data_IF_239603115091
#
_entry.id   IF_239603115091
#
_cell.length_a   1.000
_cell.length_b   1.000
_cell.length_c   1.000
_cell.angle_alpha   90.00
_cell.angle_beta   90.00
_cell.angle_gamma   90.00
#
_symmetry.space_group_name_H-M   'P 1'
#
loop_
_entity.id
_entity.type
_entity.pdbx_description
1 polymer ?
#
# COMPACT_ATOMS: atom_id res chain seq x y z
N UNK A 1 15.49 37.87 -21.49
CA UNK A 1 15.36 36.57 -22.38
C UNK A 1 15.60 35.35 -22.43
N UNK A 2 17.28 35.65 -22.93
CA UNK A 2 18.24 34.72 -23.07
C UNK A 2 18.64 34.14 -21.50
N UNK A 3 18.97 35.07 -20.66
CA UNK A 3 19.28 34.70 -19.36
C UNK A 3 17.50 33.87 -18.64
N UNK A 4 16.82 34.27 -18.48
CA UNK A 4 15.82 33.19 -18.20
C UNK A 4 15.69 31.99 -18.99
N UNK A 5 15.80 31.70 -20.17
CA UNK A 5 16.09 30.30 -21.01
C UNK A 5 17.21 29.57 -19.91
N UNK A 6 18.50 30.42 -19.90
CA UNK A 6 19.57 29.23 -19.44
C UNK A 6 19.40 29.17 -17.99
N UNK A 7 18.14 29.73 -17.01
CA UNK A 7 17.87 29.00 -15.66
C UNK A 7 17.41 28.43 -16.07
N UNK A 8 16.11 28.70 -16.69
CA UNK A 8 15.06 27.06 -17.03
C UNK A 8 16.01 26.03 -17.75
N UNK A 9 16.70 26.39 -18.56
CA UNK A 9 17.46 24.81 -18.66
C UNK A 9 17.78 24.41 -18.04
N UNK A 10 19.07 24.85 -16.75
CA UNK A 10 19.54 24.01 -16.02
C UNK A 10 18.41 23.77 -15.03
N UNK A 11 17.42 24.67 -14.82
CA UNK A 11 16.45 23.60 -13.95
C UNK A 11 16.02 22.42 -14.37
N UNK A 12 15.73 22.57 -15.81
CA UNK A 12 15.32 21.01 -16.33
C UNK A 12 16.51 20.55 -16.43
N UNK A 13 17.59 20.36 -16.19
CA UNK A 13 18.77 19.25 -16.47
C UNK A 13 18.94 18.88 -15.15
N UNK A 14 18.89 19.68 -14.02
CA UNK A 14 18.45 19.23 -12.69
C UNK A 14 17.84 17.93 -12.34
N UNK A 15 16.17 18.50 -12.47
CA UNK A 15 14.98 17.71 -12.38
C UNK A 15 15.17 16.45 -13.26
N UNK A 16 15.98 16.26 -14.53
CA UNK A 16 15.93 15.00 -15.28
C UNK A 16 17.54 14.32 -14.83
N UNK A 17 18.18 15.32 -13.90
CA UNK A 17 19.87 14.38 -13.81
C UNK A 17 19.21 13.93 -12.47
N UNK A 18 18.29 14.63 -11.34
CA UNK A 18 17.53 13.63 -10.60
C UNK A 18 17.03 12.46 -10.19
N UNK A 19 16.20 12.65 -11.33
CA UNK A 19 15.08 11.77 -11.89
C UNK A 19 16.11 10.38 -12.21
N UNK A 20 16.90 10.60 -13.26
CA UNK A 20 17.65 9.78 -13.52
C UNK A 20 18.60 8.55 -12.10
N UNK A 21 19.03 9.21 -11.47
CA UNK A 21 20.07 9.50 -10.17
C UNK A 21 18.85 8.43 -9.44
N UNK A 22 17.50 8.92 -9.19
CA UNK A 22 16.12 8.74 -8.07
C UNK A 22 15.98 6.86 -8.92
N UNK A 23 15.74 6.80 -10.33
CA UNK A 23 15.36 5.51 -10.53
C UNK A 23 16.67 4.14 -10.59
N UNK A 24 17.46 4.70 -10.69
CA UNK A 24 18.71 4.07 -10.01
C UNK A 24 19.21 3.62 -9.14
N UNK A 25 19.12 4.40 -7.63
CA UNK A 25 19.09 4.56 -6.35
C UNK A 25 18.16 4.08 -5.45
N UNK A 26 17.33 4.09 -5.58
CA UNK A 26 15.98 3.59 -4.90
C UNK A 26 15.62 2.60 -5.52
N UNK A 27 15.79 1.11 -4.67
CA UNK A 27 15.41 0.00 -5.06
C UNK A 27 13.75 -0.42 -5.03
N UNK A 28 13.30 -1.48 -5.86
CA UNK A 28 12.15 -1.67 -5.64
C UNK A 28 11.42 -2.26 -4.68
N UNK A 29 12.51 -2.65 -3.69
CA UNK A 29 12.35 -3.07 -2.50
C UNK A 29 12.06 -2.00 -1.19
N UNK A 30 10.34 -1.71 -0.52
CA UNK A 30 10.46 -1.33 0.23
C UNK A 30 10.23 -1.87 1.73
N UNK A 31 10.90 -1.94 2.62
CA UNK A 31 10.19 -2.54 3.98
C UNK A 31 9.79 -1.29 4.62
N UNK A 32 8.25 -1.90 5.08
CA UNK A 32 7.32 -1.48 5.59
C UNK A 32 7.14 -1.80 6.87
N UNK A 33 6.97 -1.56 8.13
CA UNK A 33 6.67 -2.14 9.57
C UNK A 33 5.77 -0.83 10.11
N UNK A 34 4.57 -1.26 11.37
CA UNK A 34 4.43 -0.66 12.34
C UNK A 34 3.93 -2.02 13.32
N UNK A 35 3.68 -1.70 14.57
CA UNK A 35 3.24 -2.32 15.56
C UNK A 35 2.55 -1.17 16.65
N UNK A 36 2.19 -2.03 17.45
CA UNK A 36 0.89 -1.48 18.39
C UNK A 36 0.94 -2.40 19.57
N UNK A 37 0.63 -1.82 21.11
CA UNK A 37 -0.04 -2.75 21.80
C UNK A 37 -1.26 -2.67 21.79
N UNK A 38 -2.23 -4.06 21.89
CA UNK A 38 -3.59 -4.50 22.11
C UNK A 38 -3.67 -4.95 23.47
N UNK A 39 -4.38 -4.40 24.38
CA UNK A 39 -4.68 -4.82 25.64
C UNK A 39 -5.78 -6.26 25.85
N UNK A 40 -5.44 -7.49 24.86
CA UNK A 40 -6.49 -8.36 24.79
C UNK A 40 -5.59 -9.73 24.61
N UNK A 41 -6.29 -10.85 25.10
CA UNK A 41 -5.89 -12.22 25.15
C UNK A 41 -5.44 -12.34 23.50
N UNK A 42 -4.40 -13.09 22.85
CA UNK A 42 -3.66 -13.58 21.62
C UNK A 42 -4.61 -13.84 21.03
N UNK A 43 -5.14 -14.69 21.63
CA UNK A 43 -6.60 -15.85 20.95
C UNK A 43 -7.99 -14.85 20.43
N UNK A 44 -7.95 -13.53 21.22
CA UNK A 44 -8.69 -12.62 20.57
C UNK A 44 -8.63 -12.23 19.41
N UNK A 45 -7.22 -11.74 19.73
CA UNK A 45 -6.93 -10.62 18.31
C UNK A 45 -6.59 -11.84 17.26
N UNK A 46 -5.98 -12.98 17.46
CA UNK A 46 -6.19 -13.43 16.09
C UNK A 46 -6.88 -13.77 15.26
N UNK A 47 -8.02 -14.20 15.95
CA UNK A 47 -9.62 -14.00 15.64
C UNK A 47 -9.57 -13.39 14.52
N UNK A 48 -9.29 -11.92 14.39
CA UNK A 48 -9.58 -10.90 13.95
C UNK A 48 -8.44 -10.69 12.58
N UNK A 49 -7.16 -11.56 12.85
CA UNK A 49 -6.07 -11.72 11.57
C UNK A 49 -5.96 -13.03 10.71
N UNK A 50 -6.88 -13.88 11.88
CA UNK A 50 -6.48 -15.37 11.01
C UNK A 50 -6.75 -15.90 9.52
N UNK A 51 -7.52 -14.54 9.11
CA UNK A 51 -8.39 -15.02 7.64
C UNK A 51 -8.21 -13.90 7.06
N UNK A 52 -8.55 -13.67 5.51
CA UNK A 52 -8.32 -12.39 4.71
C UNK A 52 -9.92 -12.04 4.92
N UNK A 53 -11.02 -12.63 4.89
CA UNK A 53 -12.32 -11.92 5.56
C UNK A 53 -12.81 -11.77 6.88
N UNK A 54 -12.07 -12.46 8.10
CA UNK A 54 -11.46 -11.51 9.30
C UNK A 54 -11.05 -10.10 9.32
N UNK A 55 -10.40 -10.15 8.63
CA UNK A 55 -9.36 -8.60 8.35
C UNK A 55 -9.81 -7.84 7.45
N UNK A 56 -10.61 -8.36 6.91
CA UNK A 56 -11.76 -7.56 5.84
C UNK A 56 -12.99 -6.65 7.34
N UNK A 57 -13.34 -7.43 8.10
CA UNK A 57 -14.42 -6.92 9.43
C UNK A 57 -13.95 -5.61 9.75
N UNK A 58 -12.74 -5.32 9.63
CA UNK A 58 -12.44 -4.24 10.63
C UNK A 58 -11.05 -3.34 9.80
N UNK A 59 -10.75 -3.62 8.77
CA UNK A 59 -10.04 -2.74 7.48
C UNK A 59 -10.46 -1.52 7.21
N UNK A 60 -10.19 -0.50 7.00
CA UNK A 60 -10.47 1.07 6.99
C UNK A 60 -10.76 1.40 5.37
N UNK A 61 -10.25 0.32 4.39
CA UNK A 61 -9.82 0.81 3.44
C UNK A 61 -11.51 0.06 2.97
N UNK A 62 -12.24 -1.16 3.61
CA UNK A 62 -13.99 -1.63 3.16
C UNK A 62 -14.43 -0.96 3.43
N UNK A 63 -14.72 0.58 3.98
CA UNK A 63 -15.63 1.05 4.62
C UNK A 63 -15.73 2.38 3.75
N UNK A 64 -14.75 2.60 2.89
CA UNK A 64 -14.34 3.88 2.19
C UNK A 64 -15.58 3.63 1.08
N UNK A 65 -15.35 2.44 -0.11
CA UNK A 65 -16.44 2.25 -1.06
C UNK A 65 -17.69 1.33 -0.76
N UNK A 66 -19.12 2.16 0.01
CA UNK A 66 -20.42 1.23 -0.25
C UNK A 66 -20.66 0.48 -1.23
N UNK A 67 -20.10 0.36 -2.47
CA UNK A 67 -20.93 -0.25 -3.25
C UNK A 67 -19.88 -1.50 -3.50
N UNK A 68 -18.77 -1.52 -2.95
CA UNK A 68 -17.19 -2.18 -3.06
C UNK A 68 -17.88 -3.95 -3.12
N UNK A 69 -17.28 -4.63 -4.54
CA UNK A 69 -17.53 -5.95 -4.28
C UNK A 69 -16.80 -6.82 -3.78
N UNK A 70 -16.73 -7.62 -3.17
CA UNK A 70 -15.56 -8.14 -2.53
C UNK A 70 -15.50 -9.75 -2.90
N UNK A 71 -15.06 -11.01 -3.50
CA UNK A 71 -14.61 -12.19 -3.84
C UNK A 71 -13.93 -12.53 -3.23
N UNK A 72 -13.87 -13.58 -2.45
CA UNK A 72 -13.06 -14.98 -1.45
C UNK A 72 -12.79 -15.76 -2.39
N UNK A 73 -11.47 -15.79 -2.29
CA UNK A 73 -10.93 -17.05 -2.62
C UNK A 73 -10.35 -18.48 -1.86
N UNK A 74 -10.14 -19.70 -1.69
CA UNK A 74 -9.21 -20.60 -1.20
C UNK A 74 -9.75 -20.93 0.18
N UNK A 75 -9.36 -21.41 1.44
CA UNK A 75 -9.85 -21.94 2.36
C UNK A 75 -9.98 -21.25 3.25
N UNK A 76 -10.77 -20.57 4.20
CA UNK A 76 -10.32 -19.54 5.06
C UNK A 76 -9.19 -19.65 6.19
N UNK A 77 -8.45 -18.72 6.44
CA UNK A 77 -7.73 -18.99 7.12
C UNK A 77 -6.18 -20.24 6.79
N UNK A 78 -6.43 -20.61 5.65
CA UNK A 78 -5.33 -21.47 5.31
C UNK A 78 -4.46 -21.19 4.35
N UNK A 79 -3.81 -21.59 3.35
CA UNK A 79 -2.57 -21.30 2.65
C UNK A 79 -3.31 -21.17 1.40
N UNK A 80 -3.55 -19.61 0.80
CA UNK A 80 -4.21 -19.65 -0.41
C UNK A 80 -5.00 -18.51 -0.26
N UNK A 81 -5.75 -18.48 1.41
CA UNK A 81 -6.92 -17.43 1.73
C UNK A 81 -6.67 -16.31 1.03
N UNK A 82 -7.33 -15.76 0.09
CA UNK A 82 -6.99 -14.54 -0.96
C UNK A 82 -8.56 -13.66 -0.77
N UNK A 83 -8.72 -12.75 -1.37
CA UNK A 83 -9.48 -12.00 -1.72
C UNK A 83 -9.16 -10.88 -2.82
N UNK A 84 -10.63 -10.75 -3.69
CA UNK A 84 -10.17 -9.60 -5.03
C UNK A 84 -11.56 -8.50 -4.43
N UNK A 85 -10.89 -7.23 -4.57
CA UNK A 85 -12.01 -6.29 -4.55
C UNK A 85 -12.31 -5.30 -5.89
N UNK A 86 -13.46 -5.07 -6.35
CA UNK A 86 -13.79 -4.37 -7.19
C UNK A 86 -14.70 -3.08 -6.50
N UNK A 87 -14.04 -1.82 -6.67
CA UNK A 87 -14.68 -0.46 -6.60
C UNK A 87 -14.55 0.69 -7.34
N UNK A 88 -15.66 1.36 -7.36
CA UNK A 88 -16.05 2.26 -8.14
C UNK A 88 -14.98 3.89 -7.90
#
# INVERSE_FOLDING_TARGET
>A
MKTILKVIGVIILLVVGYAIVAMLAFGKNYHYEKSMVINAPKEKVWLHLNSMKAFNQWNPWMKLDKNMKITYTGTSGEIGDKYCWDSK
#
